data_IF_455657415424
#
_entry.id   IF_455657415424
#
_cell.length_a   1.000
_cell.length_b   1.000
_cell.length_c   1.000
_cell.angle_alpha   90.00
_cell.angle_beta   90.00
_cell.angle_gamma   90.00
#
_symmetry.space_group_name_H-M   'P 1'
#
loop_
_entity.id
_entity.type
_entity.pdbx_description
1 polymer ?
#
# COMPACT_ATOMS: atom_id res chain seq x y z
N UNK A 1 -6.40 -21.03 22.25
CA UNK A 1 -5.91 -20.30 22.98
C UNK A 1 -3.99 -20.65 22.39
N UNK A 2 -3.75 -20.47 20.98
CA UNK A 2 -2.81 -20.31 20.60
C UNK A 2 -1.52 -19.35 21.03
N UNK A 3 -0.46 -19.96 21.99
CA UNK A 3 0.37 -18.76 22.36
C UNK A 3 1.64 -18.87 21.18
N UNK A 4 1.40 -18.10 20.16
CA UNK A 4 2.57 -17.67 19.45
C UNK A 4 3.65 -16.75 20.49
N UNK A 5 5.04 -17.46 20.60
CA UNK A 5 6.34 -16.77 21.01
C UNK A 5 6.93 -16.13 20.05
N UNK A 6 6.41 -15.01 19.70
CA UNK A 6 6.74 -13.70 19.03
C UNK A 6 8.56 -13.60 19.85
N UNK A 7 9.81 -13.74 18.60
CA UNK A 7 11.43 -13.41 18.71
C UNK A 7 10.87 -11.65 19.61
N UNK A 8 11.79 -11.32 19.90
CA UNK A 8 12.09 -10.23 20.47
C UNK A 8 11.92 -9.23 18.67
N UNK A 9 13.10 -9.82 17.67
CA UNK A 9 13.15 -8.62 16.49
C UNK A 9 11.90 -8.87 15.73
N UNK A 10 11.00 -9.99 15.43
CA UNK A 10 9.64 -10.45 15.05
C UNK A 10 8.94 -9.05 15.96
N UNK A 11 9.33 -8.87 17.37
CA UNK A 11 8.08 -7.95 18.12
C UNK A 11 8.40 -6.52 17.60
N UNK A 12 9.66 -6.02 17.60
CA UNK A 12 9.99 -4.93 17.24
C UNK A 12 9.73 -4.08 16.14
N UNK A 13 9.73 -5.35 14.55
CA UNK A 13 9.26 -5.18 13.34
C UNK A 13 7.48 -4.88 13.38
N UNK A 14 7.03 -5.41 14.51
CA UNK A 14 5.29 -5.28 14.50
C UNK A 14 5.02 -4.18 15.08
N UNK A 15 5.90 -3.42 15.80
CA UNK A 15 5.75 -2.39 17.00
C UNK A 15 6.05 -1.81 15.19
N UNK A 16 6.52 -1.43 14.69
CA UNK A 16 7.15 -0.30 13.58
C UNK A 16 6.28 -0.38 12.80
N UNK A 17 5.57 -1.63 12.03
CA UNK A 17 4.18 -1.63 11.34
C UNK A 17 2.97 -1.00 11.97
N UNK A 18 2.53 -1.13 12.94
CA UNK A 18 1.81 -0.68 14.34
C UNK A 18 1.88 0.76 14.04
N UNK A 19 3.05 1.04 14.19
CA UNK A 19 3.19 3.03 14.28
C UNK A 19 2.72 3.43 12.68
N UNK A 20 3.15 2.31 11.20
CA UNK A 20 3.20 3.11 10.04
C UNK A 20 1.66 3.02 9.87
N UNK A 21 1.20 1.73 10.70
CA UNK A 21 -0.48 1.94 10.49
C UNK A 21 -1.26 2.75 10.89
N UNK A 22 -0.94 3.60 12.41
CA UNK A 22 -1.12 4.40 12.97
C UNK A 22 -1.14 6.09 12.28
N UNK A 23 -0.31 6.11 11.93
CA UNK A 23 0.25 7.39 10.68
C UNK A 23 -0.98 7.34 9.73
N UNK A 24 -0.71 5.80 8.89
CA UNK A 24 -1.87 5.71 8.10
C UNK A 24 -3.04 5.95 8.06
N UNK A 25 -3.94 5.62 9.45
CA UNK A 25 -5.38 5.49 9.29
C UNK A 25 -5.76 6.24 10.36
N UNK A 26 -4.67 7.19 11.18
CA UNK A 26 -5.09 8.20 11.98
C UNK A 26 -5.61 7.91 13.08
N UNK A 27 -5.75 6.30 13.16
CA UNK A 27 -6.26 5.61 14.62
C UNK A 27 -5.59 5.06 15.52
N UNK A 28 -5.59 4.45 16.53
CA UNK A 28 -4.74 4.04 17.37
C UNK A 28 -4.68 2.14 17.25
N UNK A 29 -3.80 1.64 16.30
CA UNK A 29 -3.28 0.70 16.22
C UNK A 29 -2.71 -0.41 17.14
N UNK A 30 -3.39 -1.07 18.12
CA UNK A 30 -3.23 -2.55 18.71
C UNK A 30 -2.71 -3.62 18.08
N UNK A 31 -1.71 -4.13 18.69
CA UNK A 31 -0.92 -6.02 18.11
C UNK A 31 -2.07 -6.14 16.85
N UNK A 32 -3.24 -6.48 17.54
CA UNK A 32 -4.18 -7.55 16.76
C UNK A 32 -4.41 -7.18 15.45
N UNK A 33 -4.84 -5.83 15.42
CA UNK A 33 -4.79 -4.96 14.45
C UNK A 33 -4.13 -4.78 12.95
N UNK A 34 -2.35 -4.77 13.88
CA UNK A 34 -1.79 -4.65 13.32
C UNK A 34 -1.41 -6.14 12.44
N UNK A 35 -1.34 -7.31 13.28
CA UNK A 35 -1.39 -8.28 12.64
C UNK A 35 -2.27 -9.17 11.54
N UNK A 36 -3.91 -8.63 12.24
CA UNK A 36 -4.57 -8.90 11.14
C UNK A 36 -4.55 -8.17 9.60
N UNK A 37 -3.75 -6.67 9.92
CA UNK A 37 -3.15 -5.95 8.58
C UNK A 37 -2.67 -6.49 7.79
N UNK A 38 -1.64 -7.43 8.73
CA UNK A 38 -0.57 -8.09 7.58
C UNK A 38 -0.86 -9.28 7.56
N UNK A 39 -1.67 -9.79 8.19
CA UNK A 39 -2.31 -11.12 7.04
C UNK A 39 -3.74 -10.78 6.44
N UNK A 40 -4.43 -9.64 6.59
CA UNK A 40 -4.81 -9.33 4.90
C UNK A 40 -4.03 -9.07 4.09
N UNK A 41 -3.36 -7.86 4.64
CA UNK A 41 -1.93 -8.10 3.18
C UNK A 41 -1.53 -9.18 2.80
N UNK A 42 -0.97 -10.48 3.42
CA UNK A 42 -0.44 -11.09 3.01
C UNK A 42 -1.70 -12.53 2.33
N UNK A 43 -2.66 -12.09 2.42
CA UNK A 43 -3.90 -13.07 1.61
C UNK A 43 -4.43 -12.28 0.61
N UNK A 44 -4.68 -10.92 0.44
CA UNK A 44 -5.04 -10.03 -0.01
C UNK A 44 -3.93 -9.48 -1.16
N UNK A 45 -2.99 -9.83 -1.08
CA UNK A 45 -1.64 -9.58 -1.48
C UNK A 45 -1.91 -11.11 -2.64
N UNK A 46 -3.06 -11.99 -3.09
CA UNK A 46 -3.12 -11.88 -4.67
C UNK A 46 -3.40 -10.58 -4.82
N UNK A 47 -1.65 -10.42 -5.65
CA UNK A 47 -1.92 -8.88 -6.61
C UNK A 47 -2.73 -9.68 -7.63
N UNK A 48 -3.83 -8.48 -7.69
CA UNK A 48 -4.95 -8.57 -8.62
C UNK A 48 -4.88 -8.37 -10.02
N UNK A 49 -4.26 -9.39 -10.52
CA UNK A 49 -3.07 -8.85 -11.94
C UNK A 49 -3.85 -8.93 -13.16
N UNK A 50 -5.21 -9.12 -13.29
CA UNK A 50 -6.58 -8.97 -13.51
C UNK A 50 -6.90 -7.35 -13.64
N UNK A 51 -7.18 -6.97 -12.07
CA UNK A 51 -7.28 -5.49 -11.78
C UNK A 51 -5.78 -4.31 -12.66
N UNK A 52 -4.68 -5.44 -12.24
CA UNK A 52 -3.86 -4.52 -13.02
C UNK A 52 -3.50 -4.67 -14.07
N UNK A 53 -3.98 -5.01 -14.97
CA UNK A 53 -3.73 -5.43 -16.46
C UNK A 53 -4.91 -4.87 -16.60
N UNK A 54 -6.28 -4.98 -16.40
CA UNK A 54 -7.17 -4.23 -16.83
C UNK A 54 -6.67 -2.45 -16.28
N UNK A 55 -6.18 -1.82 -15.72
CA UNK A 55 -5.64 -1.13 -15.21
C UNK A 55 -4.37 -0.20 -16.46
N UNK A 56 -3.56 -1.50 -16.85
CA UNK A 56 -2.44 -1.27 -17.85
C UNK A 56 -3.09 -1.69 -19.55
N UNK A 57 -4.45 -1.66 -19.24
CA UNK A 57 -5.09 -1.70 -20.90
C UNK A 57 -4.84 -0.45 -21.40
N UNK A 58 -4.56 -0.01 -22.89
CA UNK A 58 -4.32 0.77 -23.62
C UNK A 58 -5.65 1.10 -23.62
N UNK A 59 -6.08 2.42 -23.48
CA UNK A 59 -7.28 2.88 -24.04
C UNK A 59 -6.87 3.86 -25.66
N UNK A 60 -7.65 3.07 -26.40
CA UNK A 60 -7.76 3.01 -28.20
C UNK A 60 -7.66 4.41 -28.19
N UNK A 61 -7.83 5.71 -27.60
CA UNK A 61 -8.05 7.36 -27.56
C UNK A 61 -6.84 8.17 -26.95
N UNK A 62 -6.10 7.08 -26.31
CA UNK A 62 -5.13 8.05 -25.11
C UNK A 62 -4.00 7.76 -25.24
N UNK A 63 -3.30 8.75 -25.78
CA UNK A 63 -1.61 8.66 -26.13
C UNK A 63 -1.07 8.58 -25.11
N UNK A 64 0.08 7.81 -24.87
CA UNK A 64 0.66 7.57 -23.73
C UNK A 64 1.43 8.77 -23.45
N UNK A 65 1.91 9.41 -24.92
CA UNK A 65 2.63 10.85 -24.79
C UNK A 65 1.75 11.77 -24.07
N UNK A 66 0.34 11.93 -24.47
CA UNK A 66 -0.02 13.13 -24.12
C UNK A 66 -0.20 12.91 -22.63
N UNK A 67 -0.28 12.02 -22.17
CA UNK A 67 -0.41 11.70 -20.52
C UNK A 67 0.78 12.46 -20.06
N UNK A 68 1.99 11.86 -20.40
CA UNK A 68 3.11 12.16 -20.11
C UNK A 68 3.39 13.85 -20.37
N UNK A 69 2.76 14.55 -21.01
CA UNK A 69 2.95 15.68 -20.94
C UNK A 69 1.90 16.36 -19.89
N UNK A 70 0.82 16.30 -19.94
CA UNK A 70 -0.11 16.67 -18.76
C UNK A 70 0.80 16.69 -17.50
N UNK A 71 0.95 15.28 -17.27
CA UNK A 71 1.75 14.91 -15.83
C UNK A 71 2.94 16.07 -15.69
N UNK A 72 4.01 16.22 -16.77
CA UNK A 72 5.14 16.61 -16.40
C UNK A 72 4.23 18.30 -16.31
N UNK A 73 3.64 18.75 -16.44
CA UNK A 73 3.03 20.37 -17.21
C UNK A 73 2.32 20.44 -15.80
N UNK A 74 1.96 19.14 -15.02
CA UNK A 74 1.33 19.56 -13.33
C UNK A 74 2.51 19.58 -12.54
N UNK A 75 3.89 18.73 -12.43
CA UNK A 75 4.97 18.82 -12.00
C UNK A 75 5.06 20.45 -11.86
N UNK A 76 5.62 21.10 -13.35
CA UNK A 76 5.97 22.39 -13.41
C UNK A 76 5.19 23.55 -12.76
N UNK A 77 3.69 23.28 -12.31
CA UNK A 77 3.08 23.70 -12.14
C UNK A 77 2.84 23.95 -10.05
N UNK A 78 3.37 22.80 -9.71
CA UNK A 78 3.55 22.56 -8.44
C UNK A 78 4.61 22.79 -7.88
N UNK A 79 5.49 23.14 -8.92
CA UNK A 79 7.07 23.74 -8.23
C UNK A 79 7.04 25.10 -8.62
N UNK A 80 5.99 25.97 -8.95
CA UNK A 80 6.19 27.33 -8.94
C UNK A 80 5.28 27.98 -7.51
#
# INVERSE_FOLDING_TARGET
MGTVMLKKDTKIKLIKVAADLQKKTGTRVDFDRAISYLIDQYFNQEQNWEKFEIFCETMENVSSEDLLRELRRGRKEDEK
#
